data_IF_690377213500
#
_entry.id   IF_690377213500
#
_cell.length_a   1.000
_cell.length_b   1.000
_cell.length_c   1.000
_cell.angle_alpha   90.00
_cell.angle_beta   90.00
_cell.angle_gamma   90.00
#
_symmetry.space_group_name_H-M   'P 1'
#
loop_
_entity.id
_entity.type
_entity.pdbx_description
1 polymer ?
#
# COMPACT_ATOMS: atom_id res chain seq x y z
N UNK A 1 -12.63 -8.58 -15.35
CA UNK A 1 -12.20 -8.01 -14.27
C UNK A 1 -12.74 -7.92 -12.96
N UNK A 2 -12.19 -8.26 -11.69
CA UNK A 2 -13.08 -8.57 -10.65
C UNK A 2 -12.20 -8.26 -9.27
N UNK A 3 -12.38 -6.96 -8.60
CA UNK A 3 -12.36 -6.77 -7.25
C UNK A 3 -12.72 -7.93 -6.15
N UNK A 4 -11.76 -7.97 -5.48
CA UNK A 4 -12.33 -8.93 -4.00
C UNK A 4 -12.45 -8.04 -3.27
N UNK A 5 -11.99 -6.93 -3.04
CA UNK A 5 -12.36 -6.26 -1.66
C UNK A 5 -13.13 -5.03 -1.99
N UNK A 6 -13.79 -4.72 -2.89
CA UNK A 6 -14.87 -3.82 -3.69
C UNK A 6 -15.99 -4.27 -4.75
N UNK A 7 -17.49 -4.06 -4.07
CA UNK A 7 -18.33 -4.55 -5.03
C UNK A 7 -18.32 -3.95 -6.11
N UNK A 8 -19.17 -4.73 -7.09
CA UNK A 8 -19.32 -4.02 -8.34
C UNK A 8 -19.98 -2.86 -8.75
N UNK A 9 -19.87 -1.64 -9.15
CA UNK A 9 -20.04 -0.77 -9.30
C UNK A 9 -21.77 -0.93 -10.03
N UNK A 10 -21.96 -1.79 -11.17
CA UNK A 10 -22.82 -2.08 -11.61
C UNK A 10 -23.27 -3.78 -12.36
N UNK A 11 -24.34 -3.96 -12.29
CA UNK A 11 -24.34 -5.08 -12.53
C UNK A 11 -24.93 -5.32 -14.29
N UNK A 12 -25.00 -5.90 -15.25
CA UNK A 12 -25.26 -6.26 -16.40
C UNK A 12 -25.61 -7.02 -17.05
N UNK A 13 -27.69 -6.68 -16.96
CA UNK A 13 -28.15 -8.24 -17.40
C UNK A 13 -29.29 -7.46 -18.40
N UNK A 14 -30.82 -7.67 -18.41
CA UNK A 14 -31.56 -7.34 -19.54
C UNK A 14 -31.50 -5.52 -19.26
N UNK A 15 -31.22 -5.22 -17.84
CA UNK A 15 -30.93 -4.06 -17.79
C UNK A 15 -29.49 -3.50 -16.68
N UNK A 16 -29.29 -2.22 -16.66
CA UNK A 16 -28.14 -2.42 -15.93
C UNK A 16 -28.33 -1.53 -14.40
N UNK A 17 -28.29 -2.66 -13.25
CA UNK A 17 -28.40 -2.37 -12.07
C UNK A 17 -27.20 -1.66 -11.29
N UNK A 18 -27.19 -0.09 -11.29
CA UNK A 18 -26.54 0.47 -10.50
C UNK A 18 -25.78 0.41 -9.05
N UNK A 19 -24.86 -0.13 -8.17
CA UNK A 19 -24.89 0.24 -6.78
C UNK A 19 -24.19 1.35 -6.67
N UNK A 20 -25.38 2.43 -6.40
CA UNK A 20 -25.26 3.90 -6.42
C UNK A 20 -24.23 3.96 -5.00
N UNK A 21 -24.26 3.06 -3.72
CA UNK A 21 -23.61 3.69 -2.61
C UNK A 21 -21.91 3.00 -2.88
N UNK A 22 -21.77 2.69 -3.74
CA UNK A 22 -20.22 2.21 -4.16
C UNK A 22 -19.19 3.20 -5.02
N UNK A 23 -20.04 4.16 -6.46
CA UNK A 23 -19.96 4.57 -6.90
C UNK A 23 -19.59 6.39 -6.40
N UNK A 24 -18.32 6.11 -6.23
CA UNK A 24 -17.21 7.51 -6.07
C UNK A 24 -17.79 8.74 -6.60
N UNK A 25 -18.36 9.74 -5.82
CA UNK A 25 -18.93 10.65 -6.20
C UNK A 25 -17.69 11.83 -5.68
N UNK A 26 -17.27 12.77 -6.67
CA UNK A 26 -16.44 14.01 -6.03
C UNK A 26 -17.02 14.80 -5.25
N UNK A 27 -16.34 14.94 -4.18
CA UNK A 27 -16.97 16.36 -2.64
C UNK A 27 -16.80 17.40 -3.84
N UNK A 28 -15.86 17.73 -4.64
CA UNK A 28 -15.20 19.43 -5.20
C UNK A 28 -15.06 18.44 -6.64
N UNK A 29 -15.63 19.81 -7.12
CA UNK A 29 -15.81 19.62 -8.55
C UNK A 29 -14.78 20.75 -9.21
N UNK A 30 -13.58 20.08 -9.18
CA UNK A 30 -13.15 21.09 -10.04
C UNK A 30 -13.40 21.62 -12.01
N UNK A 31 -13.03 22.62 -12.38
CA UNK A 31 -13.83 22.98 -13.41
C UNK A 31 -12.69 21.94 -14.28
N UNK A 32 -11.44 22.24 -13.84
CA UNK A 32 -9.98 21.90 -15.15
C UNK A 32 -10.12 20.73 -14.61
N UNK A 33 -9.07 19.91 -15.75
CA UNK A 33 -8.75 18.58 -15.51
C UNK A 33 -7.36 19.03 -15.42
N UNK A 34 -6.92 18.05 -13.97
CA UNK A 34 -5.31 17.96 -13.57
C UNK A 34 -4.76 16.60 -14.02
N UNK A 35 -3.60 16.67 -14.77
CA UNK A 35 -2.77 15.70 -15.65
C UNK A 35 -1.88 15.73 -14.37
N UNK A 36 -1.77 14.62 -13.91
CA UNK A 36 -0.26 14.17 -13.47
C UNK A 36 0.51 13.21 -14.05
N UNK A 37 1.70 13.86 -14.56
CA UNK A 37 2.43 12.85 -15.65
C UNK A 37 3.26 12.56 -15.54
N UNK A 38 4.20 12.77 -14.10
CA UNK A 38 5.02 12.35 -13.35
C UNK A 38 4.76 11.07 -12.77
N UNK A 39 5.52 9.66 -12.79
CA UNK A 39 5.37 8.63 -12.12
C UNK A 39 6.53 8.25 -11.53
N UNK A 40 6.64 7.90 -9.77
CA UNK A 40 8.18 7.84 -9.73
C UNK A 40 8.29 5.81 -10.10
N UNK A 41 9.58 5.70 -10.26
CA UNK A 41 10.02 4.32 -10.02
C UNK A 41 10.66 3.81 -8.66
N UNK A 42 11.85 2.96 -8.40
CA UNK A 42 12.36 2.56 -7.90
C UNK A 42 11.26 1.71 -6.02
N UNK A 43 10.33 1.48 -7.08
CA UNK A 43 9.21 0.22 -6.13
C UNK A 43 9.94 -0.88 -6.45
N UNK A 44 9.74 -1.77 -4.70
CA UNK A 44 9.79 -3.06 -4.84
C UNK A 44 8.85 -3.76 -4.39
N UNK A 45 8.12 -4.67 -4.63
CA UNK A 45 7.48 -5.39 -3.96
C UNK A 45 7.95 -7.08 -3.09
N UNK A 46 7.75 -6.68 -2.01
CA UNK A 46 8.22 -7.79 -1.29
C UNK A 46 7.39 -8.80 -0.70
N UNK A 47 7.09 -9.94 -1.04
CA UNK A 47 6.49 -11.09 -0.60
C UNK A 47 7.00 -11.75 0.69
N UNK A 48 6.23 -11.75 1.69
CA UNK A 48 6.72 -12.61 2.67
C UNK A 48 6.78 -13.85 2.20
N UNK A 49 7.40 -15.00 2.80
CA UNK A 49 6.94 -16.59 2.73
C UNK A 49 8.15 -17.23 3.60
N UNK A 50 7.83 -18.29 4.19
CA UNK A 50 8.32 -19.66 5.12
C UNK A 50 9.92 -19.49 4.17
N UNK A 51 10.53 -19.04 4.60
CA UNK A 51 12.08 -19.32 4.09
C UNK A 51 12.97 -18.06 3.79
N UNK A 52 11.88 -17.03 3.65
CA UNK A 52 12.75 -15.37 3.37
C UNK A 52 13.77 -15.15 4.46
N UNK A 53 14.65 -15.22 4.39
CA UNK A 53 16.24 -14.80 5.10
C UNK A 53 16.54 -13.66 5.39
N UNK A 54 17.22 -13.08 6.41
CA UNK A 54 17.53 -11.98 6.40
C UNK A 54 18.44 -11.20 5.45
N UNK A 55 19.87 -12.10 5.02
CA UNK A 55 20.62 -11.62 3.79
C UNK A 55 19.68 -11.60 2.51
N UNK A 56 18.83 -12.05 1.99
CA UNK A 56 17.85 -12.19 1.04
C UNK A 56 17.10 -10.36 1.13
N UNK A 57 16.51 -10.31 2.28
CA UNK A 57 15.58 -9.42 2.54
C UNK A 57 16.85 -7.73 2.62
N UNK A 58 17.53 -7.95 3.26
CA UNK A 58 18.36 -6.93 2.95
C UNK A 58 19.00 -6.44 2.11
N UNK A 59 19.39 -7.49 1.45
CA UNK A 59 19.88 -7.02 0.04
C UNK A 59 18.68 -6.62 -1.08
N UNK A 60 17.72 -6.78 -1.08
CA UNK A 60 16.29 -6.22 -1.94
C UNK A 60 16.10 -4.88 -0.57
N UNK A 61 16.36 -4.54 0.38
CA UNK A 61 16.26 -3.19 0.61
C UNK A 61 17.31 -1.74 0.92
N UNK A 62 18.49 -2.93 0.08
CA UNK A 62 19.76 -2.13 -0.19
C UNK A 62 19.67 -1.85 -2.22
N UNK A 63 18.84 -1.75 -2.45
CA UNK A 63 18.80 -1.90 -4.05
C UNK A 63 19.60 -0.23 -4.01
N UNK A 64 20.25 -0.09 -4.99
CA UNK A 64 20.01 1.29 -5.94
C UNK A 64 19.24 2.05 -6.42
N UNK A 65 18.45 3.30 -5.95
CA UNK A 65 17.29 4.03 -6.30
C UNK A 65 16.11 3.21 -5.66
N UNK A 66 16.20 2.22 -4.85
CA UNK A 66 14.84 2.41 -3.96
C UNK A 66 14.58 3.27 -3.19
N UNK A 67 12.84 3.65 -3.15
CA UNK A 67 11.98 4.38 -2.52
C UNK A 67 11.54 4.06 -2.17
N UNK A 68 10.89 3.33 -2.41
CA UNK A 68 9.25 2.94 -1.27
C UNK A 68 9.16 0.96 -1.56
N UNK A 69 8.52 0.23 -0.65
CA UNK A 69 8.46 -1.46 -0.47
C UNK A 69 6.81 -1.27 -0.45
N UNK A 70 5.89 -1.80 -1.24
CA UNK A 70 5.32 -2.68 -0.89
C UNK A 70 5.77 -4.17 -0.80
N UNK A 71 4.99 -4.37 0.95
CA UNK A 71 5.45 -4.92 1.84
C UNK A 71 4.42 -5.92 2.06
N UNK A 72 3.81 -7.53 1.93
CA UNK A 72 3.14 -8.47 1.20
C UNK A 72 3.24 -9.65 2.62
N UNK A 73 1.99 -8.95 3.46
CA UNK A 73 2.46 -9.45 4.87
C UNK A 73 1.13 -10.61 4.94
N UNK A 74 1.18 -11.62 5.52
CA UNK A 74 0.05 -12.80 5.54
C UNK A 74 -1.02 -12.29 6.57
N UNK A 75 -2.34 -13.09 5.81
CA UNK A 75 -3.40 -12.41 6.61
C UNK A 75 -4.03 -10.97 6.84
N UNK A 76 -3.88 -11.10 8.35
CA UNK A 76 -4.20 -9.26 8.86
C UNK A 76 -3.31 -8.40 8.76
N UNK A 77 -2.07 -8.52 8.46
CA UNK A 77 -1.10 -7.70 8.29
C UNK A 77 0.01 -8.36 9.83
N UNK A 78 0.13 -9.42 9.40
CA UNK A 78 0.78 -10.93 10.30
C UNK A 78 2.12 -10.88 9.51
N UNK A 79 3.64 -11.03 10.24
CA UNK A 79 4.97 -10.76 9.96
C UNK A 79 5.83 -11.54 10.58
N UNK A 80 6.93 -11.81 10.43
CA UNK A 80 7.64 -12.65 11.35
C UNK A 80 8.31 -12.12 12.25
N UNK A 81 8.31 -12.33 13.72
CA UNK A 81 8.85 -12.05 14.95
C UNK A 81 10.49 -11.72 14.92
N UNK A 82 10.50 -12.25 14.32
CA UNK A 82 12.57 -12.10 14.38
C UNK A 82 12.87 -10.87 14.51
N UNK A 83 13.71 -10.45 15.30
CA UNK A 83 14.24 -8.81 15.66
C UNK A 83 14.96 -8.76 14.60
N UNK A 84 15.92 -9.53 13.78
CA UNK A 84 16.13 -9.11 12.47
C UNK A 84 14.98 -8.13 11.54
N UNK A 85 14.25 -9.08 11.38
CA UNK A 85 12.97 -8.25 10.55
C UNK A 85 12.53 -6.63 10.90
N UNK A 86 12.59 -6.79 11.80
CA UNK A 86 11.89 -5.56 12.25
C UNK A 86 13.47 -4.74 12.26
N UNK A 87 14.52 -5.28 12.51
CA UNK A 87 15.73 -4.12 12.51
C UNK A 87 15.75 -3.78 10.81
N UNK A 88 15.97 -4.56 9.99
CA UNK A 88 16.18 -4.27 8.73
C UNK A 88 15.19 -3.25 8.21
N UNK A 89 13.36 -3.58 8.38
CA UNK A 89 13.08 -2.61 7.84
C UNK A 89 13.24 -1.39 8.72
N UNK A 90 13.32 -1.10 9.43
CA UNK A 90 13.68 0.13 10.43
C UNK A 90 15.35 0.92 9.86
N UNK A 91 16.00 0.00 9.26
CA UNK A 91 17.06 0.29 8.68
C UNK A 91 16.61 0.65 7.69
N UNK A 92 16.06 0.83 6.48
CA UNK A 92 15.33 0.76 4.91
C UNK A 92 14.53 1.90 5.32
N UNK A 93 13.61 2.23 6.32
CA UNK A 93 12.85 3.47 6.88
C UNK A 93 13.75 4.08 7.37
N UNK A 94 15.13 4.32 7.92
CA UNK A 94 15.66 5.05 8.66
C UNK A 94 16.65 6.02 7.22
N UNK A 95 16.82 5.34 6.15
CA UNK A 95 17.36 5.56 5.54
C UNK A 95 16.35 6.66 4.19
N UNK A 96 15.21 6.92 4.58
CA UNK A 96 14.43 7.01 3.58
C UNK A 96 12.98 6.59 3.23
N UNK A 97 13.20 5.44 3.04
CA UNK A 97 12.56 4.28 2.30
C UNK A 97 11.06 4.44 2.78
N UNK A 98 9.76 4.62 2.25
CA UNK A 98 9.00 3.99 2.34
C UNK A 98 8.18 2.98 2.08
N UNK A 99 8.09 2.14 3.45
CA UNK A 99 7.04 0.70 3.42
C UNK A 99 5.65 0.74 3.80
N UNK A 100 5.06 0.34 2.76
CA UNK A 100 3.37 0.57 2.73
C UNK A 100 2.97 -1.21 2.57
N UNK A 101 2.13 -1.73 3.98
CA UNK A 101 2.12 -2.93 4.55
C UNK A 101 0.88 -3.21 4.03
N UNK A 102 0.82 -4.18 2.78
CA UNK A 102 -0.36 -4.59 2.79
C UNK A 102 -0.95 -6.20 3.16
N UNK A 103 -2.32 -6.90 2.30
CA UNK A 103 -2.32 -8.59 2.62
C UNK A 103 -1.71 -9.09 1.39
N UNK A 104 -0.78 -10.18 1.27
CA UNK A 104 -0.97 -11.11 0.17
C UNK A 104 -2.42 -12.17 -0.25
N UNK A 105 -3.28 -12.32 0.71
CA UNK A 105 -4.39 -12.78 0.33
C UNK A 105 -4.94 -11.61 -0.66
N UNK A 106 -5.71 -12.46 -1.58
CA UNK A 106 -6.44 -11.81 -3.14
C UNK A 106 -7.95 -11.26 -2.48
N UNK A 107 -8.50 -11.16 -0.78
CA UNK A 107 -8.75 -10.37 -0.07
C UNK A 107 -8.89 -10.16 1.40
N UNK A 108 -9.32 -9.67 1.83
CA UNK A 108 -9.54 -8.62 2.84
C UNK A 108 -8.48 -7.72 2.76
N UNK A 109 -8.22 -7.30 4.65
CA UNK A 109 -7.22 -5.80 4.51
C UNK A 109 -5.96 -6.21 5.94
N UNK A 110 -5.31 -5.19 6.07
CA UNK A 110 -4.41 -5.02 6.88
C UNK A 110 -4.73 -4.57 8.09
N UNK A 111 -4.90 -4.86 9.12
CA UNK A 111 -5.38 -4.18 10.68
C UNK A 111 -4.02 -4.10 11.21
N UNK A 112 -2.93 -3.54 11.74
CA UNK A 112 -1.83 -3.36 11.89
C UNK A 112 -2.01 -3.71 13.83
N UNK A 113 -3.19 -3.08 14.25
CA UNK A 113 -3.34 -2.72 15.56
C UNK A 113 -4.15 -4.41 16.19
N UNK A 114 -4.08 -5.42 15.43
CA UNK A 114 -4.72 -6.69 15.67
C UNK A 114 -3.75 -7.46 16.41
N UNK A 115 -2.06 -7.84 15.82
CA UNK A 115 -1.33 -8.29 16.43
C UNK A 115 0.05 -7.58 17.26
N UNK A 116 0.57 -8.11 17.76
CA UNK A 116 2.09 -7.60 18.20
C UNK A 116 2.91 -7.41 17.06
N UNK A 117 3.16 -8.10 15.87
CA UNK A 117 3.54 -8.18 15.13
C UNK A 117 3.26 -6.80 14.08
N UNK A 118 2.08 -6.46 14.27
CA UNK A 118 1.73 -5.37 13.55
C UNK A 118 1.89 -3.84 14.34
N UNK A 119 1.57 -3.53 15.25
CA UNK A 119 1.90 -2.83 16.18
C UNK A 119 3.50 -2.20 15.70
N UNK A 120 4.31 -3.43 16.33
CA UNK A 120 5.99 -3.37 16.22
C UNK A 120 6.56 -2.80 14.63
N UNK A 121 5.72 -3.48 13.71
CA UNK A 121 5.90 -2.59 11.95
C UNK A 121 5.22 -1.26 12.20
N UNK A 122 4.19 -0.73 12.61
CA UNK A 122 3.82 0.51 12.78
C UNK A 122 4.56 1.55 13.64
N UNK A 123 4.87 0.99 14.61
CA UNK A 123 6.48 1.58 15.48
C UNK A 123 7.64 2.29 14.91
N UNK A 124 7.95 1.39 13.91
CA UNK A 124 8.67 1.99 13.19
C UNK A 124 8.73 2.40 12.32
N UNK A 125 7.35 2.88 11.68
CA UNK A 125 7.13 3.51 11.07
C UNK A 125 6.39 3.11 9.43
N UNK A 126 6.12 1.93 9.37
CA UNK A 126 5.39 1.05 8.05
C UNK A 126 3.92 1.81 8.29
N UNK A 127 3.36 1.64 6.65
CA UNK A 127 2.69 2.53 6.54
C UNK A 127 1.43 1.64 6.18
N UNK A 128 0.49 1.25 7.04
CA UNK A 128 -0.63 0.42 6.87
C UNK A 128 -1.50 0.82 5.26
N UNK A 129 -1.30 -0.20 4.60
CA UNK A 129 -2.15 -0.29 3.19
C UNK A 129 -3.48 -0.63 2.81
N UNK A 130 -4.37 -0.95 4.21
CA UNK A 130 -5.59 -1.38 4.74
C UNK A 130 -5.97 -2.52 3.70
N UNK A 131 -6.86 -2.31 2.74
CA UNK A 131 -7.62 -3.62 2.08
C UNK A 131 -7.13 -3.16 0.35
N UNK A 132 -6.20 -2.12 0.00
CA UNK A 132 -5.00 -2.08 -1.50
C UNK A 132 -5.26 -3.44 -1.56
N UNK A 133 -4.96 -3.40 -2.83
CA UNK A 133 -4.23 -4.41 -3.98
C UNK A 133 -3.05 -4.16 -4.28
N UNK A 134 -2.06 -5.20 -4.47
CA UNK A 134 -0.85 -4.89 -4.91
C UNK A 134 -0.58 -3.64 -6.30
N UNK A 135 -1.49 -3.97 -7.44
CA UNK A 135 -1.75 -2.86 -8.03
C UNK A 135 -1.58 -1.60 -7.67
N UNK A 136 -3.16 -1.39 -6.96
CA UNK A 136 -3.37 0.09 -6.30
C UNK A 136 -2.19 0.46 -5.46
N UNK A 137 -1.62 -0.27 -4.34
CA UNK A 137 -0.31 0.03 -3.50
C UNK A 137 0.77 0.71 -4.47
N UNK A 138 1.25 -0.37 -5.57
CA UNK A 138 2.07 -0.02 -6.45
C UNK A 138 1.77 1.40 -7.19
N UNK A 139 0.15 1.41 -7.52
CA UNK A 139 0.64 2.45 -8.44
C UNK A 139 -0.01 3.91 -7.64
N UNK A 140 -0.01 3.76 -6.68
CA UNK A 140 -0.40 4.94 -5.41
C UNK A 140 0.84 5.53 -5.11
N UNK A 141 1.95 4.55 -4.79
CA UNK A 141 3.25 4.74 -4.67
C UNK A 141 4.03 5.90 -5.56
N UNK A 142 3.47 5.02 -7.03
CA UNK A 142 4.02 5.66 -8.01
C UNK A 142 3.61 7.46 -8.08
N UNK A 143 2.25 7.39 -8.14
CA UNK A 143 1.51 8.71 -8.16
C UNK A 143 2.24 9.43 -7.22
N UNK A 144 2.02 9.03 -5.80
CA UNK A 144 2.62 10.15 -4.65
C UNK A 144 4.00 10.58 -4.88
N UNK A 145 4.82 9.65 -4.67
CA UNK A 145 6.32 9.85 -4.76
C UNK A 145 6.41 10.71 -6.24
N UNK A 146 6.01 10.27 -7.59
CA UNK A 146 6.32 11.29 -8.35
C UNK A 146 5.71 12.50 -8.10
N UNK A 147 4.77 13.30 -7.43
CA UNK A 147 4.39 14.49 -6.87
C UNK A 147 6.22 15.28 -6.22
N UNK A 148 7.01 14.68 -6.05
CA UNK A 148 7.98 15.38 -5.46
C UNK A 148 7.71 15.92 -3.90
N UNK A 149 6.89 15.41 -3.57
CA UNK A 149 5.96 16.29 -2.06
C UNK A 149 7.58 15.99 -0.62
N UNK A 150 7.16 16.71 0.11
CA UNK A 150 8.12 16.46 1.43
C UNK A 150 8.10 15.15 2.17
N UNK A 151 8.60 14.47 3.05
CA UNK A 151 7.96 13.17 3.55
C UNK A 151 7.06 13.19 4.60
N UNK A 152 6.73 14.33 5.00
CA UNK A 152 5.06 14.05 5.95
C UNK A 152 3.98 14.40 5.33
N UNK A 153 4.35 15.51 4.31
CA UNK A 153 3.38 15.27 3.19
C UNK A 153 2.98 14.45 2.25
N UNK A 154 3.88 13.22 2.03
CA UNK A 154 3.76 12.48 0.98
C UNK A 154 2.73 11.48 1.77
N UNK A 155 3.66 10.92 2.94
CA UNK A 155 3.00 9.75 4.40
C UNK A 155 1.68 10.32 4.27
N UNK A 156 1.25 11.70 4.92
CA UNK A 156 -0.38 12.26 5.01
C UNK A 156 -0.92 11.51 3.42
N UNK A 157 -0.26 11.90 2.35
CA UNK A 157 -1.18 11.37 0.86
C UNK A 157 -1.18 9.94 1.03
N UNK A 158 -0.30 8.85 1.36
CA UNK A 158 -0.51 7.70 1.74
C UNK A 158 -1.32 7.34 2.72
N UNK A 159 -1.79 7.56 3.89
CA UNK A 159 -2.77 7.25 4.88
C UNK A 159 -3.93 7.50 4.35
N UNK A 160 -4.78 8.26 3.38
CA UNK A 160 -5.88 8.56 3.21
C UNK A 160 -6.30 7.93 1.31
N UNK A 161 -7.27 7.52 1.20
CA UNK A 161 -7.98 7.00 -0.10
C UNK A 161 -7.89 8.60 -0.55
N UNK A 162 -6.96 8.05 -1.95
CA UNK A 162 -7.44 9.56 -3.15
C UNK A 162 -8.30 8.91 -3.82
N UNK A 163 -8.78 8.09 -4.45
CA UNK A 163 -9.77 7.74 -5.55
C UNK A 163 -10.57 6.83 -4.98
N UNK A 164 -10.14 5.71 -3.91
CA UNK A 164 -11.67 4.76 -3.36
C UNK A 164 -10.73 3.74 -3.42
N UNK A 165 -9.13 3.62 -3.46
CA UNK A 165 -8.36 2.68 -3.51
C UNK A 165 -7.99 1.75 -2.50
N UNK A 166 -8.75 1.74 -1.18
CA UNK A 166 -8.63 1.37 -0.12
C UNK A 166 -10.18 1.92 0.40
N UNK A 167 -10.86 1.42 1.79
CA UNK A 167 -11.74 1.64 2.41
C UNK A 167 -11.28 2.33 3.70
N UNK A 168 -11.79 3.49 4.07
CA UNK A 168 -11.21 4.54 5.33
C UNK A 168 -11.92 3.58 6.39
#
# INVERSE_FOLDING_TARGET
>A
FRSYNYPPLAEVGVNIAYNLPAILHPTEVSPQLRIATRLADGIEVVKLFPGLGENILRAMLSAPGLRAVVLETFGAGNAPTNEWFIRVLKEAIGRGIIILNITQCGGGKVSMELYETGLRLQEIGVLCGHDMTTEAAVTKLMYVLGLGLPDDRTRALLRRPLRGEFTA
#
